data_IF_024534258800
#
_entry.id   IF_024534258800
#
_cell.length_a   1.000
_cell.length_b   1.000
_cell.length_c   1.000
_cell.angle_alpha   90.00
_cell.angle_beta   90.00
_cell.angle_gamma   90.00
#
_symmetry.space_group_name_H-M   'P 1'
#
loop_
_entity.id
_entity.type
_entity.pdbx_description
1 polymer ?
#
# COMPACT_ATOMS: atom_id res chain seq x y z
N UNK A 1 -57.08 72.66 35.77
CA UNK A 1 -55.63 72.02 36.15
C UNK A 1 -55.98 70.74 35.74
N UNK A 2 -55.35 69.35 35.11
CA UNK A 2 -53.85 69.40 34.87
C UNK A 2 -54.08 67.83 34.31
N UNK A 3 -53.47 67.64 33.22
CA UNK A 3 -53.67 66.49 32.55
C UNK A 3 -52.70 64.90 33.52
N UNK A 4 -53.64 64.17 33.01
CA UNK A 4 -52.80 62.07 32.89
C UNK A 4 -53.61 61.84 32.01
N UNK A 5 -53.27 61.19 30.72
CA UNK A 5 -53.89 60.45 29.44
C UNK A 5 -53.12 58.70 30.31
N UNK A 6 -53.66 57.86 29.82
CA UNK A 6 -53.53 56.46 30.56
C UNK A 6 -51.94 56.02 28.95
N UNK A 7 -51.52 54.97 29.78
CA UNK A 7 -50.98 54.07 29.05
C UNK A 7 -51.43 52.34 28.89
N UNK A 8 -52.03 51.95 27.53
CA UNK A 8 -52.56 50.85 27.49
C UNK A 8 -51.74 50.03 27.23
N UNK A 9 -51.31 48.40 27.89
CA UNK A 9 -50.43 47.95 27.70
C UNK A 9 -50.30 47.06 26.17
N UNK A 10 -49.11 46.74 25.36
CA UNK A 10 -49.66 46.09 23.86
C UNK A 10 -49.23 44.54 24.49
N UNK A 11 -49.99 43.77 23.59
CA UNK A 11 -50.24 41.90 24.01
C UNK A 11 -49.06 41.72 22.79
N UNK A 12 -48.16 41.11 23.18
CA UNK A 12 -47.24 40.51 22.02
C UNK A 12 -47.62 38.91 21.83
N UNK A 13 -48.09 38.99 20.37
CA UNK A 13 -48.37 37.89 19.47
C UNK A 13 -47.39 36.82 19.43
N UNK A 14 -47.62 35.47 19.72
CA UNK A 14 -46.93 34.37 20.05
C UNK A 14 -46.75 33.94 18.41
N UNK A 15 -45.15 34.40 17.70
CA UNK A 15 -45.27 33.59 16.51
C UNK A 15 -45.05 32.11 16.48
N UNK A 16 -45.69 30.90 17.26
CA UNK A 16 -45.60 29.48 17.42
C UNK A 16 -46.27 28.86 16.29
N UNK A 17 -47.10 29.31 15.68
CA UNK A 17 -47.92 28.23 14.77
C UNK A 17 -47.00 28.47 13.01
N UNK A 18 -46.09 29.44 12.95
CA UNK A 18 -45.54 29.48 11.91
C UNK A 18 -44.33 28.80 11.51
N UNK A 19 -43.52 28.61 13.16
CA UNK A 19 -42.37 27.99 13.59
C UNK A 19 -42.60 26.30 12.95
N UNK A 20 -43.58 26.20 13.57
CA UNK A 20 -43.97 24.22 13.44
C UNK A 20 -44.60 24.32 11.90
N UNK A 21 -45.25 25.08 11.18
CA UNK A 21 -45.51 24.68 10.07
C UNK A 21 -44.19 24.81 8.99
N UNK A 22 -43.11 25.49 9.78
CA UNK A 22 -41.79 25.24 8.68
C UNK A 22 -41.23 24.15 8.92
N UNK A 23 -41.15 23.72 10.20
CA UNK A 23 -40.71 22.75 10.92
C UNK A 23 -40.90 21.57 9.95
N UNK A 24 -42.23 20.61 10.10
CA UNK A 24 -43.13 20.20 9.13
C UNK A 24 -42.70 19.99 7.83
N UNK A 25 -42.33 21.24 7.23
CA UNK A 25 -42.21 21.24 5.97
C UNK A 25 -40.73 20.61 5.53
N UNK A 26 -40.00 21.18 6.84
CA UNK A 26 -38.25 20.88 6.23
C UNK A 26 -38.49 18.94 6.70
N UNK A 27 -39.04 18.39 7.55
CA UNK A 27 -39.31 17.43 7.71
C UNK A 27 -39.57 16.26 6.83
N UNK A 28 -40.61 17.33 6.16
CA UNK A 28 -41.44 16.14 4.71
C UNK A 28 -40.23 15.96 3.89
N UNK A 29 -39.55 17.33 3.26
CA UNK A 29 -38.48 17.57 2.33
C UNK A 29 -37.67 16.69 2.75
N UNK A 30 -37.08 15.87 4.08
CA UNK A 30 -36.09 15.24 4.72
C UNK A 30 -36.67 14.19 4.44
N UNK A 31 -37.60 13.29 4.12
CA UNK A 31 -38.22 12.14 4.15
C UNK A 31 -38.22 12.04 2.50
N UNK A 32 -38.76 12.89 2.16
CA UNK A 32 -39.01 12.53 0.52
C UNK A 32 -37.61 12.50 -0.10
N UNK A 33 -36.49 13.09 0.50
CA UNK A 33 -35.21 13.15 -0.26
C UNK A 33 -34.27 11.82 0.02
N UNK A 34 -34.41 11.34 1.63
CA UNK A 34 -34.47 9.90 1.92
C UNK A 34 -35.02 8.99 1.18
N UNK A 35 -36.49 9.40 0.77
CA UNK A 35 -37.12 7.93 -0.61
C UNK A 35 -36.27 8.50 -1.58
N UNK A 36 -36.07 9.44 -2.16
CA UNK A 36 -35.45 9.42 -3.52
C UNK A 36 -34.21 9.36 -3.74
N UNK A 37 -33.37 9.51 -2.40
CA UNK A 37 -31.68 9.24 -2.54
C UNK A 37 -31.64 7.75 -1.45
N UNK A 38 -32.35 6.70 -1.18
CA UNK A 38 -32.25 5.59 -0.19
C UNK A 38 -31.62 5.08 -1.57
N UNK A 39 -30.61 4.08 -1.42
CA UNK A 39 -30.26 3.38 -2.33
C UNK A 39 -31.04 1.85 -2.28
N UNK A 40 -31.60 1.57 -3.29
CA UNK A 40 -32.25 0.22 -3.51
C UNK A 40 -31.46 -0.89 -3.03
N UNK A 41 -31.72 -1.34 -1.78
CA UNK A 41 -30.67 -2.41 -1.44
C UNK A 41 -31.28 -3.72 -2.77
N UNK A 42 -30.20 -3.49 -3.64
CA UNK A 42 -29.98 -5.04 -4.40
C UNK A 42 -29.12 -5.62 -3.62
N UNK A 43 -29.65 -6.63 -2.97
CA UNK A 43 -28.75 -7.66 -2.65
C UNK A 43 -27.88 -8.39 -3.94
N UNK A 44 -27.20 -7.65 -4.45
CA UNK A 44 -26.08 -8.67 -5.20
C UNK A 44 -25.32 -9.28 -4.66
N UNK A 45 -25.85 -10.81 -4.75
CA UNK A 45 -25.33 -11.77 -4.28
C UNK A 45 -23.77 -11.43 -4.49
N UNK A 46 -22.90 -11.88 -3.35
CA UNK A 46 -21.37 -11.77 -3.63
C UNK A 46 -21.30 -12.82 -4.36
N UNK A 47 -20.81 -12.90 -5.55
CA UNK A 47 -20.04 -14.40 -6.24
C UNK A 47 -19.18 -14.54 -4.92
N UNK A 48 -19.33 -15.48 -4.54
CA UNK A 48 -18.41 -16.36 -3.39
C UNK A 48 -17.93 -17.43 -4.51
N UNK A 49 -16.70 -16.74 -5.25
CA UNK A 49 -15.71 -18.02 -6.13
C UNK A 49 -15.28 -18.83 -5.02
N UNK A 50 -15.98 -19.90 -4.47
CA UNK A 50 -15.03 -21.16 -3.76
C UNK A 50 -13.37 -21.04 -3.88
N UNK A 51 -12.81 -20.60 -3.02
CA UNK A 51 -11.32 -20.65 -3.31
C UNK A 51 -11.10 -22.30 -2.72
N UNK A 52 -10.91 -22.71 -4.01
CA UNK A 52 -9.63 -23.99 -3.67
C UNK A 52 -8.60 -23.86 -2.57
N UNK A 53 -8.90 -23.78 -1.74
CA UNK A 53 -7.38 -23.78 -1.24
C UNK A 53 -6.66 -24.92 -1.77
N UNK A 54 -5.23 -25.17 -1.65
CA UNK A 54 -4.61 -26.12 -2.21
C UNK A 54 -4.53 -26.97 -1.16
N UNK A 55 -4.20 -28.22 -1.83
CA UNK A 55 -4.07 -29.25 0.08
C UNK A 55 -3.00 -28.96 0.48
N UNK A 56 -2.03 -28.25 0.24
CA UNK A 56 -0.53 -28.18 0.73
C UNK A 56 -0.41 -26.61 1.75
N UNK A 57 0.28 -27.32 2.91
CA UNK A 57 0.31 -26.77 3.63
C UNK A 57 0.67 -25.91 3.84
N UNK A 58 0.90 -24.34 3.92
CA UNK A 58 1.52 -23.08 3.61
C UNK A 58 2.91 -23.38 4.24
N UNK A 59 4.29 -22.67 3.77
CA UNK A 59 5.27 -22.76 4.63
C UNK A 59 5.13 -21.41 5.18
N UNK A 60 5.36 -21.00 6.62
CA UNK A 60 5.22 -20.33 7.50
C UNK A 60 6.51 -19.75 8.09
N UNK A 61 7.51 -20.73 7.69
CA UNK A 61 9.15 -20.26 8.23
C UNK A 61 9.93 -19.46 7.33
N UNK A 62 10.08 -18.03 8.01
CA UNK A 62 10.89 -17.23 6.89
C UNK A 62 11.85 -17.91 6.18
N UNK A 63 13.00 -18.74 6.88
CA UNK A 63 14.12 -19.30 6.47
C UNK A 63 13.59 -19.92 5.83
N UNK A 64 12.94 -21.50 5.87
CA UNK A 64 12.47 -22.73 5.06
C UNK A 64 12.24 -21.94 3.53
N UNK A 65 11.69 -21.18 4.06
CA UNK A 65 10.51 -20.27 2.51
C UNK A 65 12.02 -19.66 1.00
N UNK A 66 12.45 -19.09 2.23
CA UNK A 66 13.56 -18.68 1.68
C UNK A 66 14.81 -19.61 0.86
N UNK A 67 14.84 -20.54 1.57
CA UNK A 67 15.61 -21.46 1.35
C UNK A 67 15.71 -22.37 0.08
N UNK A 68 14.15 -22.58 0.03
CA UNK A 68 13.41 -23.63 -1.22
C UNK A 68 13.31 -21.98 -2.15
N UNK A 69 13.01 -21.05 -2.25
CA UNK A 69 13.03 -19.69 -3.07
C UNK A 69 14.60 -19.40 -3.76
N UNK A 70 15.42 -19.66 -2.87
CA UNK A 70 17.12 -19.59 -3.61
C UNK A 70 17.15 -20.82 -4.25
N UNK A 71 16.59 -21.89 -4.08
CA UNK A 71 17.12 -23.17 -4.50
C UNK A 71 16.33 -23.54 -6.14
N UNK A 72 15.36 -23.04 -5.71
CA UNK A 72 14.25 -23.60 -7.18
C UNK A 72 13.30 -21.99 -7.88
N UNK A 73 13.20 -21.11 -7.01
CA UNK A 73 12.73 -19.81 -7.75
C UNK A 73 13.45 -18.34 -8.18
N UNK A 74 15.20 -18.73 -7.78
CA UNK A 74 15.69 -17.32 -7.95
C UNK A 74 16.18 -17.65 -8.87
N UNK A 75 16.08 -16.59 -9.81
CA UNK A 75 16.96 -16.25 -11.48
C UNK A 75 18.21 -16.83 -11.24
N UNK A 76 19.12 -18.10 -11.80
CA UNK A 76 19.93 -18.78 -12.25
C UNK A 76 20.73 -17.55 -12.79
N UNK A 77 20.23 -17.14 -13.18
CA UNK A 77 21.02 -15.65 -14.01
C UNK A 77 20.63 -14.23 -14.03
N UNK A 78 21.18 -13.37 -13.37
CA UNK A 78 20.44 -11.79 -13.38
C UNK A 78 19.94 -12.13 -14.85
N UNK A 79 18.56 -11.40 -14.50
CA UNK A 79 17.85 -10.78 -15.74
C UNK A 79 19.08 -9.88 -16.59
N UNK A 80 18.78 -9.77 -18.16
CA UNK A 80 19.55 -8.79 -18.94
C UNK A 80 19.65 -7.59 -18.24
N UNK A 81 17.98 -7.05 -17.91
CA UNK A 81 17.22 -5.85 -18.16
C UNK A 81 16.90 -5.54 -16.63
N UNK A 82 17.33 -4.55 -15.82
CA UNK A 82 16.12 -4.45 -14.82
C UNK A 82 15.45 -3.08 -15.46
N UNK A 83 15.23 -2.53 -14.09
CA UNK A 83 14.44 -1.41 -14.48
C UNK A 83 14.85 -0.08 -14.57
N UNK A 84 16.10 -0.28 -14.49
CA UNK A 84 17.38 1.60 -14.18
C UNK A 84 17.02 2.14 -15.74
N UNK A 85 16.16 3.29 -15.46
CA UNK A 85 16.50 4.02 -16.56
C UNK A 85 18.20 4.46 -17.23
N UNK A 86 18.05 4.68 -18.25
CA UNK A 86 19.67 5.54 -18.69
C UNK A 86 19.11 6.71 -18.87
N UNK A 87 18.17 7.09 -19.47
CA UNK A 87 17.71 8.79 -19.42
C UNK A 87 16.31 8.80 -19.30
N UNK A 88 15.68 9.37 -18.45
CA UNK A 88 14.26 9.34 -18.44
C UNK A 88 13.84 10.69 -19.32
N UNK A 89 13.47 10.25 -20.10
CA UNK A 89 12.82 11.39 -20.92
C UNK A 89 11.57 11.85 -20.97
N UNK A 90 11.15 13.08 -20.42
CA UNK A 90 9.74 13.78 -20.17
C UNK A 90 8.78 13.34 -21.13
N UNK A 91 9.38 12.89 -22.25
CA UNK A 91 8.17 11.59 -22.67
C UNK A 91 7.76 10.65 -22.03
N UNK A 92 8.45 9.81 -21.53
CA UNK A 92 7.91 8.71 -20.42
C UNK A 92 7.36 8.71 -19.36
N UNK A 93 7.59 9.98 -18.50
CA UNK A 93 6.64 10.59 -17.71
C UNK A 93 5.29 10.82 -18.40
N UNK A 94 5.49 11.67 -19.56
CA UNK A 94 4.22 12.04 -19.90
C UNK A 94 3.08 11.10 -20.96
N UNK A 95 3.94 9.91 -21.46
CA UNK A 95 3.11 8.50 -21.49
C UNK A 95 2.03 7.99 -20.82
N UNK A 96 3.25 8.22 -19.56
CA UNK A 96 2.38 7.49 -18.37
C UNK A 96 1.18 8.02 -17.61
N UNK A 97 1.11 9.43 -17.44
CA UNK A 97 0.21 9.87 -16.85
C UNK A 97 -0.99 10.01 -18.27
N UNK A 98 -0.92 10.46 -19.38
CA UNK A 98 -1.34 10.16 -20.17
C UNK A 98 -2.83 8.94 -20.33
N UNK A 99 -1.64 7.16 -19.99
CA UNK A 99 -2.50 6.65 -19.74
C UNK A 99 -2.97 6.29 -18.32
N UNK A 100 -2.40 6.85 -17.34
CA UNK A 100 -3.41 6.60 -15.83
C UNK A 100 -4.64 8.14 -16.32
N UNK A 101 -4.74 9.27 -17.17
CA UNK A 101 -5.71 9.84 -16.89
C UNK A 101 -7.11 8.94 -17.90
N UNK A 102 -6.65 8.44 -18.70
CA UNK A 102 -7.92 7.68 -19.72
C UNK A 102 -7.84 6.36 -19.47
N UNK A 103 -7.33 5.82 -17.84
CA UNK A 103 -7.91 4.89 -17.52
C UNK A 103 -8.74 5.33 -16.44
N UNK A 104 -8.28 6.21 -15.52
CA UNK A 104 -9.27 7.01 -14.58
C UNK A 104 -10.33 7.61 -14.68
N UNK A 105 -10.73 7.89 -16.45
CA UNK A 105 -11.66 8.75 -16.63
C UNK A 105 -13.04 7.75 -17.35
N UNK A 106 -12.06 6.07 -17.75
CA UNK A 106 -12.56 5.25 -17.81
C UNK A 106 -13.61 4.98 -16.78
N UNK A 107 -13.12 4.54 -15.76
CA UNK A 107 -13.62 4.44 -14.52
C UNK A 107 -14.91 5.39 -14.12
N UNK A 108 -14.30 6.61 -14.22
CA UNK A 108 -15.57 7.72 -13.77
C UNK A 108 -16.43 7.30 -14.49
N UNK A 109 -16.61 6.99 -16.30
CA UNK A 109 -17.77 7.09 -17.27
C UNK A 109 -18.13 5.13 -17.05
N UNK A 110 -17.85 4.41 -16.26
CA UNK A 110 -17.85 2.71 -16.26
C UNK A 110 -18.63 2.52 -15.27
N UNK A 111 -18.44 2.96 -13.75
CA UNK A 111 -19.39 2.68 -12.30
C UNK A 111 -19.40 3.89 -12.02
N UNK A 112 -20.19 4.11 -11.23
CA UNK A 112 -20.48 5.20 -9.86
C UNK A 112 -20.21 4.58 -8.60
N UNK A 113 -19.86 3.51 -8.47
CA UNK A 113 -19.07 3.02 -6.75
C UNK A 113 -17.92 2.00 -7.46
N UNK A 114 -16.94 2.35 -6.58
CA UNK A 114 -15.29 2.20 -6.75
C UNK A 114 -15.71 0.27 -6.64
N UNK A 115 -15.20 -0.19 -7.81
CA UNK A 115 -15.73 -1.54 -8.17
C UNK A 115 -14.30 -2.51 -6.85
N UNK A 116 -15.28 -2.47 -6.02
CA UNK A 116 -15.10 -3.16 -5.22
C UNK A 116 -14.83 -4.94 -5.90
N UNK A 117 -15.09 -5.18 -6.62
CA UNK A 117 -15.22 -6.49 -7.54
C UNK A 117 -13.48 -6.48 -8.40
N UNK A 118 -12.65 -5.56 -8.70
CA UNK A 118 -11.76 -5.37 -9.60
C UNK A 118 -10.24 -5.63 -8.60
N UNK A 119 -9.72 -6.47 -9.15
CA UNK A 119 -8.62 -6.65 -7.96
C UNK A 119 -7.66 -5.20 -8.44
N UNK A 120 -7.18 -5.11 -7.55
CA UNK A 120 -5.90 -3.90 -7.00
C UNK A 120 -4.78 -4.15 -7.85
N UNK A 121 -4.07 -3.62 -9.01
CA UNK A 121 -2.98 -3.74 -9.71
C UNK A 121 -1.68 -3.50 -9.35
N UNK A 122 -0.94 -4.63 -8.80
CA UNK A 122 0.46 -3.94 -8.43
C UNK A 122 1.42 -4.42 -9.75
N UNK A 123 2.80 -3.27 -9.81
CA UNK A 123 3.92 -3.55 -11.08
C UNK A 123 4.63 -3.76 -9.38
N UNK A 124 5.29 -4.47 -9.53
CA UNK A 124 6.48 -4.96 -8.32
C UNK A 124 7.72 -4.46 -9.89
N UNK A 125 8.42 -3.75 -9.41
CA UNK A 125 10.14 -3.45 -9.34
C UNK A 125 11.22 -4.59 -9.58
N UNK A 126 11.44 -4.11 -11.21
CA UNK A 126 12.62 -4.74 -11.16
C UNK A 126 13.97 -4.09 -10.80
N UNK A 127 14.27 -4.20 -8.98
CA UNK A 127 15.31 -3.61 -8.68
C UNK A 127 16.62 -3.97 -9.13
N UNK A 128 17.68 -3.41 -9.20
CA UNK A 128 19.36 -3.97 -9.39
C UNK A 128 19.39 -4.80 -8.14
N UNK A 129 19.87 -6.17 -8.33
CA UNK A 129 19.69 -7.73 -7.50
C UNK A 129 20.85 -6.99 -6.01
N UNK A 130 21.75 -5.71 -6.05
CA UNK A 130 22.03 -5.23 -4.70
C UNK A 130 21.09 -4.61 -3.62
N UNK A 131 19.44 -4.74 -4.02
CA UNK A 131 18.46 -4.22 -3.07
C UNK A 131 17.74 -5.33 -2.86
N UNK A 132 17.66 -6.30 -4.09
CA UNK A 132 16.88 -7.75 -3.76
C UNK A 132 17.59 -8.43 -3.28
N UNK A 133 18.04 -9.79 -4.07
CA UNK A 133 18.79 -11.27 -4.10
C UNK A 133 20.31 -11.03 -3.51
N UNK A 134 20.70 -9.80 -3.90
CA UNK A 134 22.34 -10.32 -2.93
C UNK A 134 22.25 -10.02 -1.57
N UNK A 135 21.72 -9.30 -0.70
CA UNK A 135 20.85 -9.23 0.52
C UNK A 135 20.15 -10.73 0.29
N UNK A 136 19.17 -11.48 0.20
CA UNK A 136 18.52 -12.36 0.26
C UNK A 136 19.82 -13.63 0.54
N UNK A 137 20.33 -13.58 -0.54
CA UNK A 137 21.82 -14.34 -0.62
C UNK A 137 22.82 -14.39 0.89
N UNK A 138 22.94 -13.16 1.06
CA UNK A 138 24.16 -12.60 2.23
C UNK A 138 22.98 -12.89 3.39
N UNK A 139 21.97 -13.02 3.41
CA UNK A 139 21.26 -13.49 4.78
C UNK A 139 21.71 -15.03 4.96
N UNK A 140 20.93 -15.87 3.89
CA UNK A 140 21.23 -17.01 3.79
C UNK A 140 22.85 -17.75 4.29
N UNK A 141 23.33 -17.17 3.52
CA UNK A 141 25.04 -17.47 3.86
C UNK A 141 25.46 -16.97 5.34
N UNK A 142 24.89 -16.16 5.78
CA UNK A 142 25.35 -15.61 6.99
C UNK A 142 24.80 -15.56 8.14
N UNK A 143 23.16 -15.90 8.54
CA UNK A 143 22.19 -15.76 9.13
C UNK A 143 22.72 -16.80 10.75
N UNK A 144 23.33 -17.83 10.35
CA UNK A 144 23.66 -18.84 11.35
C UNK A 144 24.57 -18.31 11.74
N UNK A 145 25.80 -17.62 12.05
CA UNK A 145 26.82 -16.82 12.34
C UNK A 145 26.58 -15.49 12.73
N UNK A 146 25.11 -15.14 13.08
CA UNK A 146 25.04 -13.76 13.54
C UNK A 146 25.57 -13.81 14.79
N UNK A 147 26.15 -12.36 15.77
CA UNK A 147 26.24 -11.98 16.61
C UNK A 147 24.88 -12.07 17.82
N UNK A 148 25.00 -12.22 18.68
CA UNK A 148 23.81 -12.21 20.09
C UNK A 148 23.97 -10.96 20.81
N UNK A 149 23.54 -10.18 19.66
CA UNK A 149 23.24 -8.74 20.35
C UNK A 149 22.13 -7.60 20.72
N UNK A 150 21.04 -8.73 20.45
CA UNK A 150 19.96 -8.48 20.64
C UNK A 150 19.18 -8.22 22.60
N UNK A 151 18.47 -7.33 22.70
CA UNK A 151 17.86 -6.82 24.32
C UNK A 151 17.82 -8.15 25.28
N UNK A 152 17.41 -9.67 24.46
CA UNK A 152 17.43 -11.02 24.70
C UNK A 152 18.37 -11.46 24.61
N UNK A 153 18.93 -11.50 24.39
CA UNK A 153 20.80 -12.30 23.64
C UNK A 153 20.35 -13.30 22.68
N UNK A 154 19.23 -13.20 21.71
CA UNK A 154 19.31 -13.91 20.78
C UNK A 154 19.86 -13.31 19.76
N UNK A 155 20.27 -14.52 18.61
CA UNK A 155 21.05 -14.26 17.63
C UNK A 155 20.46 -12.80 16.57
N UNK A 156 21.06 -11.87 15.95
CA UNK A 156 20.26 -10.99 15.02
C UNK A 156 19.36 -11.66 14.09
N UNK A 157 19.50 -12.54 13.26
CA UNK A 157 18.40 -13.34 12.44
C UNK A 157 17.75 -13.06 13.04
N UNK A 158 16.84 -13.10 14.11
CA UNK A 158 15.94 -14.00 14.90
C UNK A 158 14.46 -12.20 14.21
N UNK A 159 15.60 -11.18 14.78
CA UNK A 159 14.77 -9.90 14.28
C UNK A 159 14.45 -9.90 12.75
N UNK A 160 15.94 -10.22 12.38
CA UNK A 160 15.54 -10.33 10.68
C UNK A 160 14.12 -11.26 10.53
N UNK A 161 14.16 -12.22 10.66
CA UNK A 161 13.11 -13.23 10.47
C UNK A 161 11.41 -12.27 11.15
N UNK A 162 11.46 -12.07 12.04
CA UNK A 162 10.58 -11.27 12.60
C UNK A 162 9.93 -9.79 11.96
N UNK A 163 11.10 -9.21 11.39
CA UNK A 163 10.57 -8.53 10.36
C UNK A 163 11.09 -7.96 9.05
N UNK A 164 10.46 -9.65 8.28
CA UNK A 164 10.57 -10.28 7.00
C UNK A 164 9.30 -10.01 6.28
N UNK A 165 8.41 -8.91 6.30
CA UNK A 165 7.24 -8.67 5.70
C UNK A 165 7.39 -8.54 3.89
N UNK A 166 8.42 -7.68 4.03
CA UNK A 166 9.20 -7.21 2.91
C UNK A 166 9.94 -8.58 2.13
N UNK A 167 9.77 -9.42 2.59
CA UNK A 167 10.02 -10.83 1.69
C UNK A 167 8.48 -11.29 1.60
N UNK A 168 8.13 -11.45 2.10
CA UNK A 168 6.59 -12.06 2.35
C UNK A 168 5.67 -11.34 1.22
N UNK A 169 5.56 -10.58 1.44
CA UNK A 169 4.82 -9.40 0.36
C UNK A 169 5.23 -9.51 -1.10
N UNK A 170 6.58 -9.65 -1.01
CA UNK A 170 7.43 -9.45 -2.12
C UNK A 170 7.76 -10.82 -3.35
N UNK A 171 7.76 -11.90 -2.20
CA UNK A 171 7.47 -13.59 -2.53
C UNK A 171 6.00 -14.12 -3.18
N UNK A 172 4.88 -13.26 -2.49
CA UNK A 172 3.65 -13.66 -2.81
C UNK A 172 3.66 -12.74 -4.58
N UNK A 173 3.92 -11.59 -4.33
CA UNK A 173 3.59 -10.96 -5.59
C UNK A 173 4.25 -11.52 -6.86
N UNK A 174 5.75 -11.85 -6.67
CA UNK A 174 6.41 -12.91 -8.21
C UNK A 174 6.23 -13.75 -7.93
N UNK A 175 5.01 -14.22 -7.02
CA UNK A 175 4.52 -15.95 -7.78
C UNK A 175 3.68 -15.90 -8.45
N UNK A 176 3.78 -16.96 -9.23
CA UNK A 176 2.81 -17.20 -10.67
C UNK A 176 1.22 -17.25 -9.78
N UNK A 177 0.57 -16.66 -11.11
CA UNK A 177 -0.64 -16.34 -10.41
C UNK A 177 -1.60 -17.59 -9.60
N UNK A 178 -1.56 -18.83 -10.80
CA UNK A 178 -1.64 -20.03 -10.31
C UNK A 178 -1.50 -20.60 -9.10
N UNK A 179 -0.68 -20.01 -8.44
CA UNK A 179 -0.04 -19.99 -6.48
C UNK A 179 -0.60 -19.57 -5.91
N UNK A 180 -0.60 -17.92 -6.71
CA UNK A 180 -1.12 -17.11 -5.38
C UNK A 180 -2.50 -17.56 -4.46
N UNK A 181 -2.55 -17.79 -3.05
CA UNK A 181 -3.73 -17.80 -2.30
C UNK A 181 -4.78 -16.58 -2.41
N UNK A 182 -4.03 -15.29 -2.65
CA UNK A 182 -5.12 -13.95 -2.35
C UNK A 182 -5.30 -13.80 -4.79
N UNK A 183 -6.55 -13.53 -4.77
CA UNK A 183 -6.57 -13.01 -6.09
C UNK A 183 -7.23 -11.38 -6.10
N UNK A 184 -7.31 -10.84 -5.01
CA UNK A 184 -7.94 -9.39 -4.82
C UNK A 184 -6.65 -8.44 -4.80
N UNK A 185 -5.51 -8.97 -5.32
CA UNK A 185 -4.23 -8.41 -5.63
C UNK A 185 -3.38 -8.95 -7.33
N UNK A 186 -2.99 -8.36 -8.19
CA UNK A 186 -3.03 -9.00 -9.15
C UNK A 186 -1.52 -8.28 -9.57
N UNK A 187 -0.14 -9.01 -9.95
CA UNK A 187 1.03 -8.34 -10.32
C UNK A 187 0.51 -8.34 -11.89
N UNK A 188 0.99 -6.89 -12.33
CA UNK A 188 0.88 -6.74 -13.80
C UNK A 188 2.30 -6.43 -14.45
N UNK A 189 2.60 -6.49 -15.45
CA UNK A 189 3.79 -6.46 -16.30
C UNK A 189 3.90 -4.87 -16.89
N UNK A 190 3.04 -4.27 -17.39
CA UNK A 190 3.40 -2.64 -17.85
C UNK A 190 2.69 -2.08 -16.19
N UNK A 191 3.88 -0.65 -16.23
CA UNK A 191 3.91 -0.06 -15.34
C UNK A 191 2.36 0.99 -15.69
N UNK A 192 2.40 1.13 -16.99
CA UNK A 192 1.04 1.98 -17.27
C UNK A 192 -0.45 1.83 -16.59
N UNK A 193 -0.60 -0.17 -16.56
CA UNK A 193 -1.34 -0.81 -16.56
C UNK A 193 -1.60 -1.21 -14.60
N UNK A 194 -0.47 -0.53 -13.83
CA UNK A 194 -0.32 -0.40 -12.53
C UNK A 194 -1.39 0.25 -11.77
N UNK A 195 -2.02 0.18 -10.79
CA UNK A 195 -2.76 0.89 -9.35
C UNK A 195 -1.67 1.34 -8.80
N UNK A 196 -0.85 0.47 -8.06
CA UNK A 196 0.30 0.64 -7.23
C UNK A 196 1.54 0.23 -7.62
N UNK A 197 2.45 0.90 -7.11
CA UNK A 197 4.00 0.44 -7.14
C UNK A 197 4.71 -0.05 -6.17
N UNK A 198 5.00 -1.49 -6.44
CA UNK A 198 5.88 -1.82 -4.96
C UNK A 198 7.71 -2.20 -5.14
N UNK A 199 7.83 -1.48 -4.27
CA UNK A 199 9.42 -0.92 -3.99
C UNK A 199 10.25 -2.40 -3.34
N UNK A 200 10.90 -3.64 -4.32
CA UNK A 200 11.01 -4.51 -3.51
C UNK A 200 12.68 -4.00 -2.61
N UNK A 201 12.96 -3.81 -1.70
CA UNK A 201 14.13 -3.65 -0.62
C UNK A 201 14.21 -4.06 0.36
N UNK A 202 15.36 -4.79 0.24
CA UNK A 202 15.49 -5.32 1.65
C UNK A 202 15.71 -4.65 2.89
N UNK A 203 14.93 -3.81 3.66
CA UNK A 203 15.85 -2.95 4.36
C UNK A 203 16.00 -3.15 5.57
N UNK A 204 15.32 -4.52 6.61
CA UNK A 204 15.69 -5.19 7.36
C UNK A 204 16.93 -5.71 7.24
N UNK A 205 16.65 -6.70 6.43
CA UNK A 205 18.12 -7.61 6.08
C UNK A 205 19.75 -6.50 5.82
N UNK A 206 19.47 -5.69 5.11
CA UNK A 206 20.47 -4.69 4.85
C UNK A 206 20.73 -3.75 6.09
N UNK A 207 20.17 -3.68 7.12
CA UNK A 207 20.31 -2.41 8.59
C UNK A 207 21.17 -3.82 9.17
N UNK A 208 20.74 -5.00 9.51
CA UNK A 208 21.23 -5.65 10.28
C UNK A 208 22.62 -6.13 10.06
N UNK A 209 22.72 -6.56 8.85
CA UNK A 209 24.37 -7.38 8.44
C UNK A 209 25.29 -6.57 7.29
N UNK A 210 24.59 -5.29 7.05
CA UNK A 210 25.80 -4.26 6.55
C UNK A 210 26.66 -3.57 7.63
N UNK A 211 27.84 -2.94 7.21
CA UNK A 211 28.10 -1.97 8.21
C UNK A 211 27.82 -0.58 7.66
N UNK A 212 27.15 0.20 8.86
CA UNK A 212 26.84 1.35 8.70
C UNK A 212 27.10 2.46 8.21
N UNK A 213 27.94 2.18 7.22
CA UNK A 213 28.04 3.29 5.90
C UNK A 213 28.25 2.91 4.67
N UNK A 214 28.22 1.43 3.99
CA UNK A 214 27.32 0.34 3.11
C UNK A 214 26.18 0.58 3.20
N UNK A 215 25.47 0.59 4.33
CA UNK A 215 23.75 0.27 4.07
C UNK A 215 23.47 2.03 3.69
N UNK A 216 24.25 2.81 4.97
CA UNK A 216 23.53 4.05 4.27
C UNK A 216 23.96 4.65 2.81
N UNK A 217 24.73 4.10 1.82
CA UNK A 217 25.31 4.35 0.60
C UNK A 217 23.58 3.39 -0.32
N UNK A 218 23.60 1.95 -0.03
CA UNK A 218 22.92 1.26 -0.06
C UNK A 218 21.21 2.27 -0.29
N UNK A 219 21.17 2.87 0.80
CA UNK A 219 20.01 3.24 0.86
C UNK A 219 20.09 4.75 0.35
N UNK A 220 20.76 5.36 -0.11
CA UNK A 220 20.65 6.45 -0.93
C UNK A 220 20.51 6.45 -2.53
N UNK A 221 21.33 4.81 -2.73
CA UNK A 221 21.44 4.30 -4.13
C UNK A 221 19.79 4.16 -4.56
N UNK A 222 19.43 3.16 -3.50
CA UNK A 222 17.93 2.58 -3.53
C UNK A 222 17.08 3.97 -4.11
N UNK A 223 17.55 5.12 -3.04
CA UNK A 223 16.16 5.85 -3.06
C UNK A 223 16.68 6.60 -4.38
N UNK A 224 17.66 6.72 -4.58
CA UNK A 224 18.21 7.40 -5.83
C UNK A 224 17.13 6.98 -7.31
N UNK A 225 17.49 5.45 -7.41
CA UNK A 225 17.30 4.77 -8.68
C UNK A 225 15.27 4.90 -8.69
N UNK A 226 14.62 4.62 -7.17
CA UNK A 226 13.49 5.11 -7.20
C UNK A 226 12.46 6.37 -7.77
N UNK A 227 13.71 7.09 -7.17
CA UNK A 227 12.82 8.49 -7.30
C UNK A 227 13.24 8.58 -8.98
N UNK A 228 14.31 8.41 -10.09
CA UNK A 228 14.55 8.44 -10.74
C UNK A 228 13.26 7.42 -12.16
N UNK A 229 12.69 6.69 -11.45
CA UNK A 229 11.60 6.60 -12.17
C UNK A 229 10.21 7.18 -12.75
N UNK A 230 9.83 7.04 -14.14
CA UNK A 230 8.74 7.65 -14.81
C UNK A 230 7.55 7.53 -13.66
N UNK A 231 7.17 6.55 -13.10
CA UNK A 231 6.34 6.70 -12.44
C UNK A 231 6.28 7.36 -11.30
N UNK A 232 7.54 7.79 -10.62
CA UNK A 232 7.99 8.59 -9.05
C UNK A 232 7.57 9.79 -9.32
N UNK A 233 8.10 10.18 -10.97
CA UNK A 233 8.16 11.81 -11.26
C UNK A 233 6.25 11.98 -11.40
N UNK A 234 6.22 11.52 -12.01
CA UNK A 234 4.18 11.33 -12.28
C UNK A 234 3.81 11.33 -11.00
N UNK A 235 3.42 10.57 -9.69
CA UNK A 235 3.03 10.61 -8.84
C UNK A 235 3.77 11.29 -6.95
N UNK A 236 4.76 11.72 -7.83
CA UNK A 236 5.61 11.83 -6.14
C UNK A 236 5.80 11.27 -5.26
N UNK A 237 5.72 9.67 -5.47
CA UNK A 237 5.77 8.72 -4.84
C UNK A 237 4.64 8.78 -3.99
N UNK A 238 2.95 9.11 -4.54
CA UNK A 238 1.71 8.43 -3.80
C UNK A 238 1.38 7.42 -4.04
N UNK A 239 1.67 6.61 -4.81
CA UNK A 239 1.06 5.61 -5.49
C UNK A 239 2.29 4.19 -5.02
N UNK A 240 3.54 4.50 -4.39
CA UNK A 240 4.53 3.90 -3.98
C UNK A 240 4.32 3.19 -2.91
N UNK A 241 4.46 1.93 -2.76
CA UNK A 241 4.41 1.06 -1.37
C UNK A 241 6.08 0.66 -1.00
N UNK A 242 6.35 1.21 0.11
CA UNK A 242 7.58 0.56 0.89
C UNK A 242 7.24 -0.16 2.05
N UNK A 243 7.68 -1.41 1.79
CA UNK A 243 7.58 -2.43 2.91
C UNK A 243 8.44 -2.33 3.39
N UNK A 244 8.34 -1.33 4.75
CA UNK A 244 9.16 -0.81 5.93
C UNK A 244 8.96 -1.26 7.32
N UNK A 245 9.55 -2.47 7.79
CA UNK A 245 8.80 -3.11 8.98
C UNK A 245 9.56 -2.20 9.90
N UNK A 246 11.22 -2.47 9.95
CA UNK A 246 12.08 -2.10 11.19
C UNK A 246 12.26 -0.68 10.97
N UNK A 247 11.83 0.29 12.15
CA UNK A 247 11.61 1.82 12.85
C UNK A 247 13.03 2.58 12.36
N UNK A 248 13.79 2.01 12.27
CA UNK A 248 15.43 2.34 12.06
C UNK A 248 15.79 2.57 10.87
N UNK A 249 15.72 1.12 9.96
CA UNK A 249 15.74 1.43 9.26
C UNK A 249 16.13 2.67 7.88
N UNK A 250 14.64 3.50 7.59
CA UNK A 250 14.48 4.46 6.77
C UNK A 250 15.01 5.44 7.96
N UNK A 251 15.47 5.61 8.64
CA UNK A 251 15.12 7.12 9.46
C UNK A 251 16.14 8.26 9.04
N UNK A 252 17.12 7.71 8.25
CA UNK A 252 17.82 8.87 7.96
C UNK A 252 17.60 9.16 6.51
N UNK A 253 16.49 8.72 5.93
CA UNK A 253 16.41 9.08 4.72
C UNK A 253 14.41 9.27 4.64
N UNK A 254 13.74 8.91 5.11
CA UNK A 254 12.46 9.13 5.42
C UNK A 254 11.70 10.20 4.58
N UNK A 255 12.79 11.16 4.96
CA UNK A 255 12.08 12.55 4.11
C UNK A 255 11.82 12.78 2.86
N UNK A 256 12.72 11.75 2.15
CA UNK A 256 12.77 11.73 0.79
C UNK A 256 11.96 10.40 0.38
N UNK A 257 11.04 10.11 0.90
CA UNK A 257 10.05 9.18 0.63
C UNK A 257 8.75 9.46 1.46
N UNK A 258 8.42 10.42 1.56
CA UNK A 258 7.42 10.92 3.08
C UNK A 258 5.80 10.70 2.19
N UNK A 259 5.92 11.18 0.92
CA UNK A 259 4.64 10.83 0.38
C UNK A 259 4.02 9.18 0.01
N UNK A 260 4.87 8.44 0.24
CA UNK A 260 4.83 6.92 -0.19
C UNK A 260 4.17 6.35 0.78
N UNK A 261 3.54 5.33 0.48
CA UNK A 261 2.30 4.64 1.23
C UNK A 261 3.27 3.35 1.71
N UNK A 262 3.40 3.30 3.49
CA UNK A 262 4.63 2.66 4.17
C UNK A 262 3.75 1.38 5.06
N UNK A 263 4.27 0.07 4.80
CA UNK A 263 3.09 -0.66 5.42
C UNK A 263 3.99 -1.21 6.22
N UNK A 264 3.45 -1.10 7.71
CA UNK A 264 4.08 -1.47 9.03
C UNK A 264 2.84 -2.21 9.40
N UNK A 265 3.17 -3.90 9.00
CA UNK A 265 2.48 -4.88 9.67
C UNK A 265 2.63 -4.75 11.23
N UNK A 266 1.48 -5.05 11.76
CA UNK A 266 1.87 -5.60 13.19
C UNK A 266 2.15 -7.51 13.58
N UNK A 267 3.24 -7.76 13.64
CA UNK A 267 3.34 -9.49 13.93
C UNK A 267 3.83 -9.51 15.18
N UNK A 268 3.51 -11.40 15.32
CA UNK A 268 3.80 -11.96 16.41
C UNK A 268 5.36 -11.87 16.70
N UNK A 269 5.64 -12.48 17.69
CA UNK A 269 7.50 -12.46 18.08
C UNK A 269 7.99 -13.97 17.07
N UNK A 270 7.50 -14.78 16.91
CA UNK A 270 8.31 -15.66 16.03
C UNK A 270 8.40 -15.90 14.58
N UNK A 271 8.18 -14.77 14.28
CA UNK A 271 8.60 -14.46 13.05
C UNK A 271 8.25 -15.34 11.62
N UNK A 272 7.32 -16.63 12.00
CA UNK A 272 6.29 -17.39 11.21
C UNK A 272 5.08 -16.73 10.26
N UNK A 273 4.89 -16.98 9.06
CA UNK A 273 3.86 -15.77 8.79
C UNK A 273 2.51 -16.85 7.84
#
# INVERSE_FOLDING_TARGET
MRAKQMPSSILTRSKSPIILLFAVTILALSFFFFFLFSPSSTTTAAVTVPYRHPSVRPETSFVASLEHFLAHKAPKIPASSDDTVGSVIDHDVRRLDERKFVKEMEWLRGDPYYPMSMPVRVYVYEMPSKFTYDLLWLFRNTYRETSNITSNGSPVHRLIEQHSIDYWLWADLIAPESERLLKNVVRVVKQEEADLFYVPFFTTISFFLLEKQQCKALYREALKWVTDQPAWKQSEGRDHIFPIHHPWSFKSVRRYVKNAIWLLPDMDSTGNW
#
